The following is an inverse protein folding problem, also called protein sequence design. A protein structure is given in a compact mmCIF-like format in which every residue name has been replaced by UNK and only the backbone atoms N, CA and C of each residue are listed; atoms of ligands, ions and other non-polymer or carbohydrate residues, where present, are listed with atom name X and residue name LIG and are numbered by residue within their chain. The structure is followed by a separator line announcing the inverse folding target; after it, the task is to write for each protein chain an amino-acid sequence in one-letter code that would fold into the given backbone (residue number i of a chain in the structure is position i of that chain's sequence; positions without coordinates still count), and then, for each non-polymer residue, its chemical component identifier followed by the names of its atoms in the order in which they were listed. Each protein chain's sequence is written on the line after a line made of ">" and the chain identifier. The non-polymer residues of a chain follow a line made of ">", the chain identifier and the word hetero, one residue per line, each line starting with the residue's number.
data_IF_902774948785
#
_entry.id   IF_902774948785
#
_cell.length_a   1.000
_cell.length_b   1.000
_cell.length_c   1.000
_cell.angle_alpha   90.00
_cell.angle_beta   90.00
_cell.angle_gamma   90.00
#
_symmetry.space_group_name_H-M   'P 1'
#
loop_
_entity.id
_entity.type
_entity.pdbx_description
1 polymer ?
#
# COMPACT_ATOMS: atom_id res chain seq x y z
N UNK A 1 3.76 -15.32 -5.08
CA UNK A 1 3.53 -14.64 -7.17
C UNK A 1 3.87 -13.90 -7.13
N UNK A 2 4.35 -13.54 -8.73
CA UNK A 2 4.36 -12.47 -9.08
C UNK A 2 3.81 -10.79 -8.84
N UNK A 3 2.76 -11.13 -9.11
CA UNK A 3 1.57 -10.45 -8.87
C UNK A 3 1.65 -9.62 -7.10
N UNK A 4 1.78 -10.70 -6.26
CA UNK A 4 2.02 -9.72 -5.27
C UNK A 4 3.25 -9.28 -5.03
N UNK A 5 4.50 -9.43 -5.40
CA UNK A 5 5.98 -8.63 -5.52
C UNK A 5 5.55 -7.30 -5.89
N UNK A 6 4.56 -7.38 -7.16
CA UNK A 6 4.55 -6.26 -7.93
C UNK A 6 3.56 -5.50 -7.27
N UNK A 7 2.78 -5.87 -6.30
CA UNK A 7 1.89 -5.26 -5.53
C UNK A 7 2.77 -4.29 -4.34
N UNK A 8 3.63 -4.96 -3.76
CA UNK A 8 4.80 -4.77 -2.56
C UNK A 8 5.50 -3.81 -3.30
N UNK A 9 5.95 -3.61 -4.40
CA UNK A 9 6.98 -2.86 -5.07
C UNK A 9 5.95 -1.34 -5.45
N UNK A 10 5.40 -1.33 -6.14
CA UNK A 10 4.29 -0.39 -6.20
C UNK A 10 3.93 0.16 -4.65
N UNK A 11 3.99 -0.13 -4.06
CA UNK A 11 3.77 0.65 -2.79
C UNK A 11 5.14 1.26 -2.23
N UNK A 12 5.55 1.66 -2.34
CA UNK A 12 6.97 2.01 -2.38
C UNK A 12 7.14 3.58 -2.21
N UNK A 13 6.48 4.43 -2.50
CA UNK A 13 6.46 6.05 -2.30
C UNK A 13 5.46 6.32 -0.85
N UNK A 14 4.81 5.25 -0.73
CA UNK A 14 3.93 4.96 0.65
C UNK A 14 4.79 4.73 1.86
N UNK A 15 5.71 3.88 1.54
CA UNK A 15 6.32 3.70 2.99
C UNK A 15 8.13 4.40 2.71
N UNK A 16 7.86 5.36 1.78
CA UNK A 16 9.18 5.95 2.00
C UNK A 16 10.56 5.62 1.41
N UNK A 17 10.64 4.48 0.38
CA UNK A 17 11.44 3.96 -0.02
C UNK A 17 11.67 4.72 -1.32
N UNK A 18 12.91 4.78 -2.13
CA UNK A 18 12.99 5.20 -3.19
C UNK A 18 12.52 3.67 -4.43
N UNK A 19 12.54 2.87 -4.23
CA UNK A 19 12.07 1.77 -5.02
C UNK A 19 12.11 0.53 -4.11
N UNK A 20 11.25 -0.48 -4.41
CA UNK A 20 10.72 -2.03 -4.09
C UNK A 20 11.14 -2.89 -5.27
N UNK A 21 12.48 -3.34 -4.67
CA UNK A 21 13.72 -4.32 -5.88
C UNK A 21 13.12 -5.38 -5.16
N UNK A 22 12.75 -6.45 -6.35
CA UNK A 22 12.92 -7.85 -6.30
C UNK A 22 13.81 -8.77 -7.13
N UNK A 23 14.62 -9.27 -6.90
CA UNK A 23 16.07 -9.99 -7.46
C UNK A 23 15.40 -11.26 -9.07
N UNK A 24 15.62 -11.15 -9.42
CA UNK A 24 15.53 -12.27 -11.10
C UNK A 24 15.74 -13.60 -10.60
N UNK A 25 14.66 -14.31 -10.72
CA UNK A 25 14.41 -15.75 -10.29
C UNK A 25 13.47 -16.78 -11.48
N UNK A 26 13.22 -17.93 -10.93
CA UNK A 26 12.66 -18.06 -12.33
C UNK A 26 11.38 -18.62 -12.11
N UNK A 27 10.50 -17.73 -10.72
CA UNK A 27 9.47 -17.10 -10.95
C UNK A 27 8.61 -15.81 -12.18
N UNK A 28 10.17 -15.22 -12.13
CA UNK A 28 10.06 -14.06 -13.25
C UNK A 28 10.37 -14.78 -14.68
N UNK A 29 11.22 -15.81 -14.96
CA UNK A 29 11.04 -16.11 -15.96
C UNK A 29 9.87 -16.89 -16.64
N UNK A 30 8.92 -17.51 -16.15
CA UNK A 30 7.72 -18.25 -15.88
C UNK A 30 6.72 -17.00 -16.31
N UNK A 31 6.89 -15.48 -15.70
CA UNK A 31 6.06 -14.58 -15.85
C UNK A 31 6.04 -14.33 -17.06
N UNK A 32 7.12 -13.82 -17.86
CA UNK A 32 7.73 -13.45 -18.96
C UNK A 32 7.66 -14.59 -20.11
N UNK A 33 7.58 -15.96 -20.04
CA UNK A 33 6.83 -16.91 -20.66
C UNK A 33 5.50 -16.97 -20.82
N UNK A 34 4.60 -16.45 -19.92
CA UNK A 34 3.35 -15.89 -19.62
C UNK A 34 2.97 -15.09 -20.30
N UNK A 35 3.25 -14.21 -20.34
CA UNK A 35 3.43 -12.47 -20.98
C UNK A 35 3.67 -13.00 -22.57
N UNK A 36 3.74 -14.01 -22.86
CA UNK A 36 4.16 -14.22 -24.30
C UNK A 36 5.62 -14.02 -25.22
N UNK A 37 6.30 -13.52 -24.61
CA UNK A 37 7.97 -13.63 -24.35
C UNK A 37 8.37 -14.29 -25.42
N UNK A 38 9.07 -14.01 -26.68
CA UNK A 38 9.65 -15.57 -27.25
C UNK A 38 10.52 -16.15 -26.26
N UNK A 39 10.89 -17.68 -26.47
CA UNK A 39 11.71 -18.11 -26.08
C UNK A 39 13.27 -17.70 -25.85
N UNK A 40 13.89 -17.42 -26.88
CA UNK A 40 14.95 -16.70 -27.13
C UNK A 40 15.43 -15.46 -25.95
N UNK A 41 14.19 -14.73 -26.01
CA UNK A 41 14.35 -13.32 -25.28
C UNK A 41 14.30 -14.26 -23.73
N UNK A 42 13.90 -14.79 -23.14
CA UNK A 42 13.98 -15.58 -21.83
C UNK A 42 15.29 -16.15 -21.60
N UNK A 43 15.81 -16.78 -22.59
CA UNK A 43 16.96 -17.46 -22.55
C UNK A 43 17.96 -16.41 -22.03
N UNK A 44 17.82 -15.56 -23.05
CA UNK A 44 18.70 -14.37 -22.79
C UNK A 44 18.86 -13.61 -21.79
N UNK A 45 17.49 -13.10 -21.28
CA UNK A 45 17.51 -12.37 -19.89
C UNK A 45 18.41 -13.40 -18.79
N UNK A 46 17.69 -14.89 -18.92
CA UNK A 46 18.60 -15.57 -17.87
C UNK A 46 19.77 -15.91 -17.88
N UNK A 47 20.37 -16.13 -18.85
CA UNK A 47 22.09 -15.90 -19.35
C UNK A 47 22.77 -14.71 -18.79
N UNK A 48 21.91 -13.11 -19.23
CA UNK A 48 22.77 -12.14 -18.85
C UNK A 48 22.39 -11.85 -17.68
N UNK A 49 21.28 -12.40 -16.57
CA UNK A 49 21.26 -11.79 -15.42
C UNK A 49 21.75 -12.99 -14.15
N UNK A 50 22.14 -14.06 -14.45
CA UNK A 50 23.16 -15.06 -14.21
C UNK A 50 24.92 -14.52 -14.69
N UNK A 51 24.95 -13.83 -15.52
CA UNK A 51 26.28 -13.56 -15.79
C UNK A 51 26.93 -11.81 -14.62
N UNK A 52 25.57 -11.08 -14.84
CA UNK A 52 25.76 -10.55 -14.26
C UNK A 52 25.76 -9.99 -12.37
N UNK A 53 25.52 -11.54 -12.23
CA UNK A 53 24.93 -11.33 -10.77
C UNK A 53 23.84 -10.87 -10.32
N UNK A 54 22.75 -10.94 -11.06
CA UNK A 54 21.50 -10.60 -11.29
C UNK A 54 20.56 -11.04 -10.55
N UNK A 55 20.79 -12.87 -10.51
CA UNK A 55 20.43 -13.87 -10.39
C UNK A 55 19.89 -14.30 -9.23
N UNK A 56 18.57 -14.53 -8.27
CA UNK A 56 18.48 -14.54 -6.98
C UNK A 56 19.27 -16.36 -6.92
N UNK A 57 20.10 -16.69 -6.35
CA UNK A 57 20.64 -17.90 -5.50
C UNK A 57 20.04 -17.77 -4.03
N UNK A 58 19.47 -18.69 -3.58
CA UNK A 58 19.40 -19.50 -2.52
C UNK A 58 20.75 -19.40 -1.66
N UNK A 59 20.66 -18.95 -0.31
CA UNK A 59 22.23 -18.79 0.64
C UNK A 59 22.74 -17.05 -0.02
N UNK A 60 22.63 -17.02 -1.09
CA UNK A 60 23.34 -15.58 -1.33
C UNK A 60 22.38 -14.07 -1.12
N UNK A 61 22.58 -14.16 0.50
CA UNK A 61 22.13 -13.13 1.07
C UNK A 61 23.14 -11.59 0.52
N UNK A 62 22.64 -10.58 0.57
CA UNK A 62 23.28 -9.40 0.36
C UNK A 62 23.41 -9.10 1.28
N UNK A 63 24.79 -7.78 1.62
CA UNK A 63 24.99 -7.30 2.83
C UNK A 63 23.98 -5.95 3.20
N UNK A 64 23.27 -5.73 3.86
CA UNK A 64 22.27 -5.20 3.90
C UNK A 64 22.53 -3.68 5.48
N UNK A 65 22.12 -2.51 5.34
CA UNK A 65 22.48 -1.74 5.63
C UNK A 65 21.41 -1.73 7.54
N UNK A 66 20.13 -2.96 7.02
CA UNK A 66 19.07 -2.63 7.72
C UNK A 66 18.96 -4.26 7.97
N UNK A 67 18.03 -4.68 8.20
CA UNK A 67 16.94 -6.00 8.33
C UNK A 67 15.74 -6.00 8.80
N UNK A 68 14.77 -6.32 8.02
CA UNK A 68 13.24 -6.48 8.85
C UNK A 68 13.21 -7.27 8.58
N UNK A 69 12.43 -8.12 8.96
CA UNK A 69 11.67 -9.49 8.99
C UNK A 69 9.65 -9.04 9.01
N UNK A 70 9.17 -10.47 8.38
CA UNK A 70 7.82 -10.32 8.57
C UNK A 70 7.39 -11.58 8.22
N UNK A 71 6.78 -12.21 9.63
CA UNK A 71 6.36 -13.62 9.43
C UNK A 71 5.18 -13.48 8.31
N UNK A 72 4.84 -14.25 7.75
CA UNK A 72 3.44 -14.65 6.98
C UNK A 72 2.57 -15.16 7.12
N UNK A 73 2.27 -15.99 8.62
CA UNK A 73 1.42 -16.55 9.16
C UNK A 73 1.33 -15.41 10.40
N UNK A 74 1.35 -14.41 10.31
CA UNK A 74 0.96 -13.26 11.16
C UNK A 74 0.00 -12.47 10.25
N UNK A 75 0.07 -12.51 8.79
CA UNK A 75 -0.48 -11.36 7.85
C UNK A 75 -1.96 -11.81 8.02
N UNK A 76 -2.91 -10.65 8.40
CA UNK A 76 -4.84 -10.57 8.61
C UNK A 76 -4.97 -10.17 7.42
N UNK A 77 -6.16 -10.40 6.68
CA UNK A 77 -6.98 -9.12 6.19
C UNK A 77 -7.40 -7.76 6.85
N UNK A 78 -6.83 -6.75 5.96
CA UNK A 78 -6.73 -5.63 6.50
C UNK A 78 -7.24 -4.27 5.88
N UNK A 79 -7.77 -3.66 5.59
CA UNK A 79 -8.27 -2.06 5.11
C UNK A 79 -7.45 -0.89 5.45
N UNK A 80 -6.95 -0.11 4.38
CA UNK A 80 -6.44 1.19 5.23
C UNK A 80 -7.17 2.13 5.23
N UNK A 81 -7.11 2.94 6.14
CA UNK A 81 -8.48 4.35 6.05
C UNK A 81 -8.47 4.81 7.48
N UNK A 82 -9.18 5.73 7.83
CA UNK A 82 -10.16 6.63 6.61
C UNK A 82 -9.62 6.98 5.90
N UNK A 83 -8.53 7.95 6.32
CA UNK A 83 -7.68 9.13 5.94
C UNK A 83 -6.54 9.09 5.47
N UNK A 84 -5.75 7.89 5.83
CA UNK A 84 -4.17 7.74 5.28
C UNK A 84 -3.87 6.17 5.07
N UNK A 85 -3.63 5.81 4.18
CA UNK A 85 -2.92 4.92 3.70
C UNK A 85 -2.25 4.06 4.82
N UNK A 86 -1.25 4.46 5.45
CA UNK A 86 -1.00 3.85 6.53
C UNK A 86 -1.76 3.90 7.89
N UNK A 87 -3.14 3.97 7.89
CA UNK A 87 -3.75 3.89 8.84
C UNK A 87 -4.30 2.11 8.21
N UNK A 88 -3.68 1.30 9.21
CA UNK A 88 -3.94 -0.35 9.05
C UNK A 88 -5.21 -0.47 10.41
N UNK A 89 -6.58 -1.03 9.46
CA UNK A 89 -7.13 -1.56 10.10
C UNK A 89 -7.72 -3.03 9.94
N UNK A 90 -7.28 -4.20 10.86
CA UNK A 90 -7.93 -5.54 10.33
C UNK A 90 -9.44 -5.33 10.41
N UNK A 91 -9.40 -6.58 9.49
CA UNK A 91 -11.21 -6.61 8.86
C UNK A 91 -12.10 -6.66 9.72
N UNK A 92 -11.90 -7.63 11.03
CA UNK A 92 -12.59 -7.76 12.32
C UNK A 92 -13.15 -6.81 12.60
N UNK A 93 -12.35 -5.19 12.80
CA UNK A 93 -12.32 -4.43 13.76
C UNK A 93 -12.86 -3.41 12.74
N UNK A 94 -12.95 -3.36 11.75
CA UNK A 94 -13.43 -2.18 10.34
C UNK A 94 -14.40 -1.17 10.82
N UNK A 95 -15.43 -2.22 11.29
CA UNK A 95 -16.58 -2.11 11.84
C UNK A 95 -16.75 -0.89 13.50
N UNK A 96 -15.84 -1.39 14.07
CA UNK A 96 -15.45 -1.00 15.28
C UNK A 96 -14.79 0.92 15.08
N UNK A 97 -13.55 0.68 14.28
CA UNK A 97 -12.91 1.56 13.57
C UNK A 97 -13.61 2.80 13.04
N UNK A 98 -14.72 2.56 12.73
CA UNK A 98 -15.49 3.27 11.70
C UNK A 98 -16.52 4.06 12.20
N UNK A 99 -17.24 3.46 13.65
CA UNK A 99 -18.18 3.89 14.46
C UNK A 99 -17.31 4.94 15.42
N UNK A 100 -16.04 4.83 15.52
CA UNK A 100 -15.00 5.30 16.71
C UNK A 100 -14.67 6.55 15.96
N UNK A 101 -14.75 6.53 14.58
CA UNK A 101 -14.54 7.59 13.71
C UNK A 101 -15.57 8.71 13.71
N UNK A 102 -16.71 7.97 13.23
CA UNK A 102 -18.03 8.93 13.47
C UNK A 102 -18.37 9.39 14.46
N UNK A 103 -17.84 9.16 15.51
CA UNK A 103 -17.90 9.64 16.85
C UNK A 103 -16.81 10.82 17.19
N UNK A 104 -16.16 10.90 16.90
CA UNK A 104 -14.66 11.96 16.78
C UNK A 104 -15.50 13.13 16.11
N UNK A 105 -16.05 12.78 14.83
CA UNK A 105 -16.22 14.13 13.53
C UNK A 105 -17.98 14.87 14.17
N UNK A 106 -18.66 14.60 15.24
CA UNK A 106 -19.79 15.04 15.60
C UNK A 106 -19.79 16.14 16.33
N UNK A 107 -19.46 17.21 16.41
CA UNK A 107 -20.04 18.63 17.09
C UNK A 107 -19.64 19.62 16.40
N UNK A 108 -21.06 20.03 15.32
CA UNK A 108 -21.49 21.20 14.74
C UNK A 108 -21.37 22.28 15.71
N UNK A 109 -20.67 23.50 15.80
CA UNK A 109 -20.67 24.14 17.06
C UNK A 109 -21.86 24.77 17.01
N UNK A 110 -22.47 24.84 17.90
CA UNK A 110 -23.84 25.53 17.87
C UNK A 110 -23.98 26.33 17.58
N UNK A 111 -24.32 26.99 16.34
CA UNK A 111 -25.12 27.83 15.78
C UNK A 111 -26.16 28.53 16.70
N UNK A 112 -24.88 30.20 17.26
CA UNK A 112 -26.28 30.82 17.84
C UNK A 112 -27.36 31.40 17.17
N UNK A 113 -28.42 30.93 17.30
CA UNK A 113 -29.88 31.27 17.44
C UNK A 113 -30.09 33.01 17.38
N UNK A 114 -29.51 32.98 18.31
CA UNK A 114 -29.69 34.79 18.54
C UNK A 114 -29.79 35.46 17.40
N UNK A 115 -28.57 35.33 16.25
CA UNK A 115 -28.23 36.79 15.33
C UNK A 115 -29.10 36.52 13.99
N UNK A 116 -29.70 35.27 14.22
CA UNK A 116 -31.02 35.17 12.86
C UNK A 116 -32.51 36.11 13.22
N UNK A 117 -32.70 36.58 14.55
CA UNK A 117 -33.75 37.46 15.17
C UNK A 117 -33.57 38.90 15.17
N UNK A 118 -32.64 39.57 14.35
CA UNK A 118 -32.07 40.47 14.37
C UNK A 118 -32.54 41.39 12.79
N UNK A 119 -32.75 40.45 12.14
CA UNK A 119 -33.05 41.07 10.31
C UNK A 119 -34.40 40.84 10.06
N UNK A 120 -35.35 40.85 11.00
CA UNK A 120 -36.50 41.27 10.84
C UNK A 120 -36.86 42.68 10.79
N UNK A 121 -36.96 43.29 9.81
CA UNK A 121 -37.08 44.42 9.50
C UNK A 121 -38.61 44.84 9.60
N UNK A 122 -38.62 45.49 10.73
CA UNK A 122 -40.02 46.52 11.52
C UNK A 122 -39.32 48.19 11.26
N UNK A 123 -40.27 48.89 10.61
CA UNK A 123 -40.49 50.15 10.94
C UNK A 123 -40.49 51.47 10.00
N UNK A 124 -41.69 51.76 9.36
CA UNK A 124 -42.35 52.61 9.23
C UNK A 124 -41.58 53.95 8.63
N UNK A 125 -41.67 54.58 7.03
CA UNK A 125 -42.15 55.56 6.98
C UNK A 125 -43.26 55.62 5.57
#
# INVERSE_FOLDING_TARGET
>A
PRADRATIANMAPEYGATCGFFPVDEVTLDYLRLSGRPDETVKLVEAYCKAQGLWRLAGQEPVFSDSLELDMSTVEASLAGPKRPQDRVALPNVSKAFSDFLGLQVKPAKVDEGRLESEGGGGVA
#
